data_IF_509826407324
#
_entry.id   IF_509826407324
#
_cell.length_a   1.000
_cell.length_b   1.000
_cell.length_c   1.000
_cell.angle_alpha   90.00
_cell.angle_beta   90.00
_cell.angle_gamma   90.00
#
_symmetry.space_group_name_H-M   'P 1'
#
loop_
_entity.id
_entity.type
_entity.pdbx_description
1 polymer ?
#
# COMPACT_ATOMS: atom_id res chain seq x y z
N UNK A 1 8.88 9.24 -8.98
CA UNK A 1 8.34 9.56 -8.05
C UNK A 1 8.34 7.97 -7.28
N UNK A 2 8.05 8.15 -5.73
CA UNK A 2 8.53 7.01 -4.85
C UNK A 2 6.91 7.01 -3.63
N UNK A 3 6.88 6.03 -3.90
CA UNK A 3 5.70 6.27 -2.81
C UNK A 3 5.75 4.90 -1.85
N UNK A 4 5.26 4.48 -0.59
CA UNK A 4 5.12 3.71 0.30
C UNK A 4 3.86 2.56 0.10
N UNK A 5 4.13 1.49 0.32
CA UNK A 5 3.29 0.50 0.63
C UNK A 5 3.46 -0.28 2.19
N UNK A 6 2.30 0.00 3.02
CA UNK A 6 2.24 -0.55 4.52
C UNK A 6 3.20 -2.16 4.17
N UNK A 7 3.97 -2.43 4.86
CA UNK A 7 4.26 -3.63 5.37
C UNK A 7 3.74 -4.64 6.16
N UNK A 8 3.36 -4.07 6.95
CA UNK A 8 2.62 -4.83 8.12
C UNK A 8 1.96 -6.00 7.81
N UNK A 9 1.31 -6.75 8.63
CA UNK A 9 0.67 -7.91 8.01
C UNK A 9 -0.40 -8.25 9.14
N UNK A 10 -0.40 -6.93 10.00
CA UNK A 10 -1.22 -6.84 11.72
C UNK A 10 -1.86 -5.98 11.33
N UNK A 11 -3.24 -6.13 11.60
CA UNK A 11 -4.56 -4.84 11.41
C UNK A 11 -3.99 -3.83 12.82
N UNK A 12 -4.05 -4.23 13.95
CA UNK A 12 -3.03 -3.66 14.80
C UNK A 12 -2.01 -3.02 14.57
N UNK A 13 -1.16 -3.12 13.78
CA UNK A 13 0.06 -2.23 13.26
C UNK A 13 -0.14 -1.23 12.14
N UNK A 14 -1.88 -0.90 11.54
CA UNK A 14 -2.11 -0.47 10.03
C UNK A 14 -2.95 0.85 10.56
N UNK A 15 -2.51 2.75 10.42
CA UNK A 15 -2.94 3.32 10.15
C UNK A 15 -4.37 2.94 9.38
N UNK A 16 -5.59 3.77 9.77
CA UNK A 16 -6.89 3.47 8.81
C UNK A 16 -7.01 3.92 7.61
N UNK A 17 -5.43 4.65 7.03
CA UNK A 17 -5.46 5.17 5.55
C UNK A 17 -4.29 3.64 4.90
N UNK A 18 -3.78 3.12 5.54
CA UNK A 18 -2.87 2.62 5.24
C UNK A 18 -3.55 1.34 5.06
N UNK A 19 -4.62 0.76 6.09
CA UNK A 19 -5.54 -0.59 5.59
C UNK A 19 -6.54 -0.13 4.45
N UNK A 20 -6.64 1.21 4.45
CA UNK A 20 -7.78 1.23 3.22
C UNK A 20 -7.06 1.14 2.07
N UNK A 21 -5.93 1.59 1.89
CA UNK A 21 -4.35 1.33 0.64
C UNK A 21 -4.87 0.00 0.46
N UNK A 22 -4.47 -0.77 1.82
CA UNK A 22 -4.77 -2.39 1.54
C UNK A 22 -5.75 -2.91 0.80
N UNK A 23 -6.95 -2.49 1.45
CA UNK A 23 -8.54 -2.56 0.56
C UNK A 23 -8.08 -2.74 -0.75
N UNK A 24 -7.87 -1.57 -0.82
CA UNK A 24 -8.04 -0.60 -2.54
C UNK A 24 -7.09 -1.07 -3.05
N UNK A 25 -6.41 -1.92 -2.96
CA UNK A 25 -5.32 -2.68 -4.10
C UNK A 25 -6.08 -3.77 -4.97
N UNK A 26 -6.84 -4.55 -4.13
CA UNK A 26 -7.62 -5.27 -4.29
C UNK A 26 -8.86 -5.82 -4.93
N UNK A 27 -9.74 -4.19 -4.79
CA UNK A 27 -11.37 -4.31 -5.33
C UNK A 27 -10.80 -2.96 -6.47
N UNK A 28 -11.63 -3.55 -7.66
CA UNK A 28 -12.23 -2.71 -8.59
C UNK A 28 -12.48 -1.06 -8.48
N UNK A 29 -12.25 -0.49 -8.98
CA UNK A 29 -12.37 1.12 -9.08
C UNK A 29 -14.48 1.05 -9.38
N UNK A 30 -14.94 1.59 -8.48
CA UNK A 30 -16.22 1.34 -8.85
C UNK A 30 -16.75 2.65 -9.91
N UNK A 31 -15.53 3.17 -10.59
CA UNK A 31 -16.02 4.75 -11.45
C UNK A 31 -15.31 4.09 -12.74
N UNK A 32 -14.51 3.03 -12.94
CA UNK A 32 -14.12 2.86 -14.14
C UNK A 32 -14.26 1.19 -14.02
N UNK A 33 -14.29 1.21 -15.55
CA UNK A 33 -14.98 -0.51 -16.22
C UNK A 33 -13.46 -0.66 -16.45
N UNK A 34 -12.27 -0.70 -16.44
CA UNK A 34 -11.17 -1.47 -16.04
C UNK A 34 -9.92 -1.28 -15.34
N UNK A 35 -10.33 -0.88 -14.22
CA UNK A 35 -9.53 -0.61 -13.35
C UNK A 35 -9.70 -1.60 -12.01
N UNK A 36 -9.01 -2.48 -11.91
CA UNK A 36 -9.12 -3.86 -11.08
C UNK A 36 -8.62 -3.87 -9.57
N UNK A 37 -8.25 -2.58 -9.12
CA UNK A 37 -7.63 -2.64 -7.48
C UNK A 37 -6.84 -0.88 -7.96
N UNK A 38 -6.47 -0.48 -6.53
CA UNK A 38 -5.64 0.79 -6.67
C UNK A 38 -4.32 0.33 -6.86
N UNK A 39 -3.68 1.07 -8.32
CA UNK A 39 -2.54 1.11 -8.77
C UNK A 39 -1.70 2.35 -8.65
N UNK A 40 -0.03 2.44 -8.76
CA UNK A 40 0.51 3.63 -8.66
C UNK A 40 0.28 3.79 -9.93
N UNK A 41 0.39 5.46 -10.07
CA UNK A 41 0.84 5.77 -11.91
C UNK A 41 1.70 5.52 -12.23
N UNK A 42 1.95 5.34 -13.47
CA UNK A 42 3.21 4.98 -14.62
C UNK A 42 4.33 5.71 -13.87
N UNK A 43 5.63 4.63 -14.21
CA UNK A 43 6.41 5.47 -13.95
C UNK A 43 7.12 5.94 -12.08
N UNK A 44 6.00 5.44 -11.43
CA UNK A 44 6.34 5.77 -10.13
C UNK A 44 7.04 4.56 -9.54
N UNK A 45 7.96 4.35 -8.44
CA UNK A 45 8.19 3.26 -8.18
C UNK A 45 7.60 3.34 -6.43
N UNK A 46 7.38 2.27 -6.20
CA UNK A 46 6.21 1.39 -4.78
C UNK A 46 7.05 0.61 -4.39
N UNK A 47 8.09 0.87 -3.03
CA UNK A 47 8.53 0.64 -1.55
C UNK A 47 7.78 0.25 -0.60
N UNK A 48 8.27 -0.98 0.18
CA UNK A 48 7.58 -0.93 1.42
C UNK A 48 8.24 0.18 2.55
N UNK A 49 7.40 0.16 3.71
CA UNK A 49 7.88 1.12 4.48
C UNK A 49 8.90 0.51 5.23
N UNK A 50 8.75 -0.78 5.48
CA UNK A 50 10.23 -1.41 6.61
C UNK A 50 11.66 -1.14 5.20
N UNK A 51 11.48 -1.40 4.65
CA UNK A 51 12.21 -0.89 3.34
C UNK A 51 13.38 0.51 3.71
N UNK A 52 12.32 1.54 3.58
CA UNK A 52 12.69 3.05 3.82
C UNK A 52 13.73 2.68 5.53
N UNK A 53 13.00 2.39 6.41
CA UNK A 53 13.73 2.15 7.59
C UNK A 53 14.76 1.38 7.40
N UNK A 54 15.40 0.43 6.89
CA UNK A 54 16.34 0.07 6.28
C UNK A 54 17.25 1.17 5.46
N UNK A 55 17.20 1.46 4.60
CA UNK A 55 17.56 2.69 3.33
C UNK A 55 18.20 3.72 4.65
N UNK A 56 17.53 4.15 5.21
CA UNK A 56 17.72 5.38 6.36
C UNK A 56 18.61 5.42 6.98
N UNK A 57 18.69 4.06 7.89
CA UNK A 57 19.72 3.41 8.99
C UNK A 57 21.25 3.29 8.14
N UNK A 58 21.12 2.93 6.85
CA UNK A 58 22.36 2.31 5.85
C UNK A 58 22.87 3.64 5.38
N UNK A 59 22.35 4.73 5.25
CA UNK A 59 22.72 5.91 4.79
C UNK A 59 23.25 6.78 5.68
N UNK A 60 22.73 6.63 7.19
CA UNK A 60 23.27 7.73 8.14
C UNK A 60 24.42 7.43 8.92
N UNK A 61 25.36 6.24 7.63
CA UNK A 61 26.43 6.44 8.96
C UNK A 61 28.02 6.73 7.70
N UNK A 62 27.77 7.32 6.91
CA UNK A 62 28.40 7.47 5.67
C UNK A 62 27.57 9.18 5.47
N UNK A 63 28.06 10.13 6.34
CA UNK A 63 27.69 11.87 6.54
C UNK A 63 27.89 12.42 4.90
N UNK A 64 26.10 11.89 4.50
CA UNK A 64 25.78 13.01 3.46
C UNK A 64 24.97 14.23 4.43
N UNK A 65 25.35 15.35 4.17
CA UNK A 65 24.67 16.65 4.06
C UNK A 65 23.90 16.87 2.72
N UNK A 66 22.80 16.40 2.37
CA UNK A 66 22.03 17.24 1.55
C UNK A 66 20.60 17.03 1.25
N UNK A 67 19.70 17.21 2.12
CA UNK A 67 18.13 17.46 1.46
C UNK A 67 17.64 16.32 1.62
N UNK A 68 16.70 16.18 2.54
CA UNK A 68 15.16 15.69 2.86
C UNK A 68 14.79 14.29 3.55
N UNK A 69 15.00 14.25 4.61
CA UNK A 69 14.26 13.48 5.52
C UNK A 69 12.89 13.52 5.21
N UNK A 70 12.60 13.77 4.25
CA UNK A 70 10.94 13.51 4.09
C UNK A 70 10.60 12.26 3.97
N UNK A 71 9.84 11.94 4.73
CA UNK A 71 9.32 10.40 4.66
C UNK A 71 8.38 10.56 3.75
N UNK A 72 8.45 9.19 2.80
CA UNK A 72 7.91 9.19 1.71
C UNK A 72 6.32 9.08 1.51
N UNK A 73 5.53 9.50 0.80
CA UNK A 73 3.75 9.62 1.26
C UNK A 73 3.59 8.05 0.72
N UNK A 74 2.60 7.65 1.39
CA UNK A 74 1.79 6.52 0.38
C UNK A 74 1.09 6.81 -0.01
N UNK A 75 0.27 5.74 -1.08
CA UNK A 75 -0.15 6.09 -2.10
C UNK A 75 -1.56 6.07 -2.40
N UNK A 76 -2.28 7.58 -2.29
CA UNK A 76 -3.42 7.80 -1.98
C UNK A 76 -4.09 8.01 -3.28
N UNK A 77 -4.00 7.63 -4.18
CA UNK A 77 -4.76 8.17 -5.43
C UNK A 77 -4.35 7.08 -6.41
N UNK A 78 -5.23 6.15 -7.59
CA UNK A 78 -5.16 5.55 -8.30
C UNK A 78 -4.42 5.78 -9.16
N UNK A 79 -3.71 5.24 -10.38
CA UNK A 79 -3.69 5.61 -11.89
C UNK A 79 -4.65 5.91 -12.78
N UNK A 80 -5.93 5.18 -11.99
CA UNK A 80 -7.22 5.67 -13.25
C UNK A 80 -7.93 7.05 -12.42
N UNK A 81 -7.21 7.94 -11.72
CA UNK A 81 -7.55 9.41 -10.89
C UNK A 81 -8.56 9.28 -9.87
N UNK A 82 -9.12 8.06 -9.18
CA UNK A 82 -9.36 8.03 -8.38
C UNK A 82 -9.12 7.65 -6.81
N UNK A 83 -9.65 7.92 -5.77
CA UNK A 83 -9.09 7.38 -4.59
C UNK A 83 -9.64 5.89 -4.33
N UNK A 84 -8.31 5.73 -2.84
CA UNK A 84 -8.75 4.56 -2.50
C UNK A 84 -10.70 4.42 -1.77
N UNK A 85 -11.00 5.81 -1.66
CA UNK A 85 -12.99 5.36 -1.50
C UNK A 85 -13.77 4.89 -2.69
N UNK A 86 -13.24 5.70 -3.74
CA UNK A 86 -13.59 4.55 -5.28
C UNK A 86 -13.06 3.13 -5.19
N UNK A 87 -12.33 2.81 -4.60
CA UNK A 87 -11.77 0.83 -4.93
C UNK A 87 -12.14 0.44 -3.22
N UNK A 88 -13.45 0.73 -2.62
CA UNK A 88 -14.26 -0.41 -1.72
C UNK A 88 -13.26 0.03 -0.76
N UNK A 89 -12.76 1.35 -0.28
CA UNK A 89 -12.27 1.46 1.16
C UNK A 89 -13.12 2.83 1.75
N UNK A 90 -14.16 3.12 1.88
CA UNK A 90 -14.89 4.12 2.23
C UNK A 90 -15.45 3.90 3.62
N UNK A 91 -15.40 3.52 4.91
CA UNK A 91 -15.32 3.43 5.81
C UNK A 91 -17.04 4.17 6.57
N UNK A 92 -17.07 4.83 6.18
CA UNK A 92 -18.36 5.85 5.96
C UNK A 92 -19.36 5.13 5.04
N UNK A 93 -19.40 4.87 4.41
CA UNK A 93 -20.75 3.87 3.23
C UNK A 93 -20.29 2.57 3.65
N UNK A 94 -19.36 1.84 4.36
CA UNK A 94 -19.40 0.37 4.53
C UNK A 94 -19.23 -0.09 6.16
N UNK A 95 -19.91 0.91 6.97
CA UNK A 95 -19.70 0.59 8.49
C UNK A 95 -18.00 0.10 8.49
N UNK A 96 -18.16 0.37 10.21
CA UNK A 96 -16.72 -0.04 10.99
C UNK A 96 -16.47 -2.01 10.74
N UNK A 97 -17.71 -2.70 10.86
CA UNK A 97 -17.51 -4.26 10.89
C UNK A 97 -16.93 -4.71 9.14
N UNK A 98 -17.43 -4.26 8.09
CA UNK A 98 -17.26 -4.54 7.09
C UNK A 98 -15.57 -4.12 6.41
N UNK A 99 -15.78 -2.77 6.93
CA UNK A 99 -14.35 -2.12 6.79
C UNK A 99 -13.08 -3.03 7.38
N UNK A 100 -13.34 -3.63 8.56
CA UNK A 100 -12.36 -3.97 9.07
C UNK A 100 -12.19 -5.52 8.65
N UNK A 101 -13.75 -5.98 7.81
CA UNK A 101 -13.70 -7.89 7.28
C UNK A 101 -12.70 -7.83 6.02
N UNK A 102 -12.72 -6.79 5.13
CA UNK A 102 -12.02 -6.21 4.17
C UNK A 102 -10.76 -6.30 4.45
N UNK A 103 -10.23 -5.61 5.37
CA UNK A 103 -9.19 -5.09 5.90
C UNK A 103 -8.36 -6.44 6.23
N UNK A 104 -9.04 -7.23 6.86
CA UNK A 104 -8.36 -8.77 7.59
C UNK A 104 -8.14 -9.29 6.33
N UNK A 105 -9.31 -9.63 4.80
CA UNK A 105 -8.99 -10.03 3.87
C UNK A 105 -7.92 -9.73 2.62
N UNK A 106 -7.60 -8.47 2.95
CA UNK A 106 -7.11 -7.70 2.19
C UNK A 106 -5.70 -8.37 2.25
N UNK A 107 -5.15 -8.06 3.55
CA UNK A 107 -4.10 -8.52 4.49
C UNK A 107 -3.38 -9.79 4.19
N UNK A 108 -4.28 -11.07 4.49
CA UNK A 108 -4.39 -12.02 3.95
C UNK A 108 -4.31 -12.13 2.40
N UNK A 109 -4.36 -11.67 1.35
CA UNK A 109 -4.18 -11.68 -0.13
C UNK A 109 -2.97 -11.30 -0.02
N UNK A 110 -2.15 -10.12 0.54
CA UNK A 110 -0.78 -9.60 0.68
C UNK A 110 0.05 -10.74 0.94
N UNK A 111 -0.50 -11.45 2.03
CA UNK A 111 0.70 -12.28 2.67
C UNK A 111 0.73 -13.90 1.59
N UNK A 112 -0.37 -14.24 1.35
CA UNK A 112 -0.33 -14.90 0.52
C UNK A 112 0.00 -14.78 -1.14
N UNK A 113 0.15 -13.95 -1.52
CA UNK A 113 1.03 -12.98 -2.92
C UNK A 113 2.61 -13.10 -2.42
N UNK A 114 2.92 -12.56 -1.48
CA UNK A 114 4.26 -12.61 -1.03
C UNK A 114 4.50 -13.91 -1.05
N UNK A 115 4.45 -14.97 -0.49
CA UNK A 115 4.47 -16.50 -0.78
C UNK A 115 4.98 -16.78 -2.03
N UNK A 116 3.58 -16.25 -2.83
CA UNK A 116 3.99 -16.92 -4.57
C UNK A 116 4.63 -16.11 -5.17
N UNK A 117 5.21 -14.87 -4.99
CA UNK A 117 6.29 -14.39 -5.57
C UNK A 117 7.55 -15.13 -4.47
N UNK A 118 7.53 -15.74 -3.63
CA UNK A 118 9.01 -16.03 -3.44
C UNK A 118 9.43 -17.52 -3.64
N UNK A 119 7.91 -18.21 -4.04
CA UNK A 119 8.55 -19.53 -4.60
C UNK A 119 8.61 -19.79 -5.80
N UNK A 120 8.35 -18.59 -6.40
CA UNK A 120 8.72 -18.38 -8.28
C UNK A 120 10.02 -18.33 -8.24
N UNK A 121 10.92 -18.16 -7.08
CA UNK A 121 12.09 -17.57 -7.34
C UNK A 121 13.45 -18.85 -6.96
N UNK A 122 12.51 -19.77 -6.77
CA UNK A 122 13.63 -21.35 -6.54
C UNK A 122 13.33 -22.10 -7.50
N UNK A 123 12.35 -21.75 -9.02
CA UNK A 123 13.00 -22.90 -10.02
C UNK A 123 13.67 -22.02 -11.01
#
# INVERSE_FOLDING_TARGET
MKFLYPASSSASGLSHSQLALKIARHIPCASCSSCYGLRPPPGTEVLSDDQQVVQSTLVGQYGSDDEDDMQLPYLEYCDCGHFSSAHGANELELGHEEFARRGRVAIRLDELLQVWSRALLVN
#
